data_IF_784132260600
#
_entry.id   IF_784132260600
#
_cell.length_a   1.000
_cell.length_b   1.000
_cell.length_c   1.000
_cell.angle_alpha   90.00
_cell.angle_beta   90.00
_cell.angle_gamma   90.00
#
_symmetry.space_group_name_H-M   'P 1'
#
loop_
_entity.id
_entity.type
_entity.pdbx_description
1 polymer ?
#
# COMPACT_ATOMS: atom_id res chain seq x y z
N UNK A 1 -2.79 -18.96 -39.11
CA UNK A 1 -3.19 -17.73 -38.19
C UNK A 1 -2.79 -19.07 -37.39
N UNK A 2 -1.82 -18.58 -36.54
CA UNK A 2 -0.75 -19.24 -35.68
C UNK A 2 -1.95 -18.55 -33.90
N UNK A 3 -2.88 -19.45 -33.60
CA UNK A 3 -3.19 -19.70 -32.39
C UNK A 3 -2.10 -19.22 -31.18
N UNK A 4 -1.18 -18.32 -31.01
CA UNK A 4 -0.37 -18.10 -29.52
C UNK A 4 -1.51 -18.05 -28.28
N UNK A 5 -1.28 -19.32 -27.62
CA UNK A 5 -2.14 -19.19 -26.13
C UNK A 5 -1.44 -18.86 -25.68
N UNK A 6 -1.75 -17.94 -24.95
CA UNK A 6 -1.22 -17.18 -23.08
C UNK A 6 -0.17 -18.02 -22.53
N UNK A 7 -0.64 -19.71 -22.27
CA UNK A 7 -0.01 -20.50 -21.91
C UNK A 7 1.38 -20.95 -22.48
N UNK A 8 1.43 -20.97 -23.91
CA UNK A 8 2.68 -21.14 -24.26
C UNK A 8 3.40 -19.65 -24.56
N UNK A 9 3.13 -18.78 -23.62
CA UNK A 9 3.95 -18.16 -23.45
C UNK A 9 5.53 -18.22 -22.96
N UNK A 10 6.85 -17.86 -23.02
CA UNK A 10 8.07 -17.78 -22.31
C UNK A 10 7.49 -17.22 -20.78
N UNK A 11 8.02 -17.59 -19.73
CA UNK A 11 7.93 -16.82 -18.29
C UNK A 11 8.15 -15.46 -18.14
N UNK A 12 9.58 -15.20 -18.90
CA UNK A 12 9.66 -13.75 -19.18
C UNK A 12 8.79 -12.97 -19.69
N UNK A 13 7.98 -13.43 -20.51
CA UNK A 13 6.90 -12.33 -21.37
C UNK A 13 5.79 -12.42 -20.70
N UNK A 14 5.74 -13.67 -19.76
CA UNK A 14 4.21 -13.24 -18.57
C UNK A 14 4.56 -12.59 -17.95
N UNK A 15 5.95 -12.60 -17.26
CA UNK A 15 5.82 -11.69 -16.11
C UNK A 15 6.01 -10.25 -16.72
N UNK A 16 6.20 -10.02 -18.12
CA UNK A 16 6.30 -8.42 -18.57
C UNK A 16 4.74 -8.00 -18.54
N UNK A 17 3.91 -8.87 -18.93
CA UNK A 17 2.63 -8.91 -18.90
C UNK A 17 2.13 -8.34 -17.64
N UNK A 18 2.29 -9.05 -16.42
CA UNK A 18 2.29 -9.19 -15.52
C UNK A 18 2.10 -7.76 -14.73
N UNK A 19 3.72 -7.04 -15.01
CA UNK A 19 3.84 -5.55 -14.43
C UNK A 19 3.10 -4.60 -14.99
N UNK A 20 1.47 -5.24 -16.43
CA UNK A 20 0.57 -4.14 -16.55
C UNK A 20 -0.53 -4.75 -15.17
N UNK A 21 -0.77 -5.68 -14.25
CA UNK A 21 -1.53 -6.05 -14.02
C UNK A 21 -1.56 -5.88 -11.81
N UNK A 22 -2.94 -5.63 -11.76
CA UNK A 22 -2.53 -5.59 -10.54
C UNK A 22 -2.57 -6.88 -9.82
N UNK A 23 -1.99 -6.87 -8.18
CA UNK A 23 -1.51 -8.14 -7.41
C UNK A 23 -3.48 -9.28 -7.39
N UNK A 24 -4.71 -8.81 -7.38
CA UNK A 24 -6.01 -9.41 -7.44
C UNK A 24 -6.01 -9.60 -8.71
N UNK A 25 -5.76 -9.67 -9.65
CA UNK A 25 -5.82 -9.62 -11.38
C UNK A 25 -4.94 -11.19 -11.42
N UNK A 26 -3.43 -10.83 -10.76
CA UNK A 26 -2.70 -11.89 -11.23
C UNK A 26 -3.36 -13.18 -10.38
N UNK A 27 -3.48 -12.90 -8.90
CA UNK A 27 -3.81 -13.79 -8.38
C UNK A 27 -5.23 -14.47 -8.26
N UNK A 28 -6.46 -13.81 -8.77
CA UNK A 28 -7.65 -14.38 -8.85
C UNK A 28 -8.14 -14.61 -9.81
N UNK A 29 -7.09 -14.28 -11.54
CA UNK A 29 -8.20 -14.35 -12.31
C UNK A 29 -7.10 -14.81 -13.36
N UNK A 30 -5.89 -14.76 -12.79
CA UNK A 30 -4.43 -15.59 -13.39
C UNK A 30 -4.28 -16.95 -12.81
N UNK A 31 -4.37 -16.76 -11.58
CA UNK A 31 -3.39 -17.60 -11.02
C UNK A 31 -4.91 -19.07 -10.30
N UNK A 32 -5.69 -18.44 -9.83
CA UNK A 32 -7.01 -19.51 -9.61
C UNK A 32 -7.61 -19.92 -11.13
N UNK A 33 -7.12 -19.38 -12.11
CA UNK A 33 -8.52 -20.15 -13.25
C UNK A 33 -7.08 -21.24 -13.94
N UNK A 34 -6.16 -20.89 -14.02
CA UNK A 34 -4.84 -21.79 -15.24
C UNK A 34 -4.37 -22.57 -13.74
N UNK A 35 -4.53 -24.31 -13.73
CA UNK A 35 -3.34 -24.30 -12.88
C UNK A 35 -1.53 -24.26 -13.46
N UNK A 36 -1.67 -23.96 -14.62
CA UNK A 36 0.00 -23.41 -15.62
C UNK A 36 0.35 -22.32 -15.21
N UNK A 37 -0.58 -21.06 -15.34
CA UNK A 37 -0.10 -19.98 -14.51
C UNK A 37 -0.44 -19.52 -13.40
N UNK A 38 -0.88 -20.31 -12.32
CA UNK A 38 -0.65 -20.45 -10.80
C UNK A 38 1.14 -20.49 -10.79
N UNK A 39 1.53 -21.22 -10.97
CA UNK A 39 3.40 -21.25 -10.35
C UNK A 39 4.01 -20.45 -10.96
N UNK A 40 3.12 -19.62 -12.48
CA UNK A 40 4.04 -18.08 -12.57
C UNK A 40 3.73 -17.19 -12.24
N UNK A 41 2.63 -17.73 -11.51
CA UNK A 41 2.14 -15.91 -10.63
C UNK A 41 2.63 -16.26 -9.20
N UNK A 42 2.98 -17.14 -9.04
CA UNK A 42 3.84 -17.25 -7.81
C UNK A 42 5.47 -17.16 -8.04
N UNK A 43 5.73 -17.01 -9.00
CA UNK A 43 7.51 -17.18 -8.89
C UNK A 43 7.10 -15.37 -9.43
N UNK A 44 5.57 -14.77 -9.37
CA UNK A 44 6.38 -13.29 -10.15
C UNK A 44 6.54 -12.58 -9.21
N UNK A 45 7.37 -11.97 -8.72
CA UNK A 45 8.10 -11.46 -7.29
C UNK A 45 7.94 -9.99 -7.33
N UNK A 46 6.78 -9.10 -8.18
CA UNK A 46 7.30 -7.53 -8.20
C UNK A 46 5.51 -7.23 -7.82
N UNK A 47 4.91 -7.70 -7.62
CA UNK A 47 3.55 -7.28 -6.84
C UNK A 47 3.19 -5.94 -6.14
N UNK A 48 2.56 -5.36 -6.70
CA UNK A 48 1.81 -4.04 -6.56
C UNK A 48 0.76 -3.83 -6.03
N UNK A 49 0.54 -4.57 -4.69
CA UNK A 49 -0.45 -4.64 -3.66
C UNK A 49 -1.06 -3.36 -3.71
N UNK A 50 -2.69 -3.10 -3.77
CA UNK A 50 -3.61 -1.72 -3.28
C UNK A 50 -4.55 -2.74 -2.67
N UNK A 51 -4.74 -1.71 -1.64
CA UNK A 51 -5.86 -1.96 -0.27
C UNK A 51 -6.81 -1.12 -0.46
N UNK A 52 -8.07 -1.11 -1.17
CA UNK A 52 -9.49 -0.65 -1.20
C UNK A 52 -10.69 -1.12 -0.77
N UNK A 53 -11.92 -0.51 -0.77
CA UNK A 53 -13.16 -1.47 -0.32
C UNK A 53 -13.67 -2.50 -1.09
N UNK A 54 -13.47 -2.11 -2.39
CA UNK A 54 -14.38 -3.39 -2.77
C UNK A 54 -13.23 -4.83 -3.04
N UNK A 55 -12.29 -5.05 -1.85
CA UNK A 55 -11.54 -5.97 -1.95
C UNK A 55 -11.49 -6.69 -0.35
N UNK A 56 -12.76 -6.50 0.47
CA UNK A 56 -12.69 -7.40 1.98
C UNK A 56 -12.73 -8.78 1.76
N UNK A 57 -13.43 -9.34 0.45
CA UNK A 57 -13.93 -10.62 0.38
C UNK A 57 -12.63 -11.32 -0.36
N UNK A 58 -11.53 -10.52 -1.39
CA UNK A 58 -10.47 -10.42 -1.84
C UNK A 58 -8.95 -10.76 -0.38
N UNK A 59 -9.25 -10.14 0.43
CA UNK A 59 -7.93 -9.61 1.27
C UNK A 59 -7.48 -11.21 2.02
N UNK A 60 -8.57 -12.18 2.79
CA UNK A 60 -8.26 -13.81 3.10
C UNK A 60 -7.93 -14.14 1.51
N UNK A 61 -8.31 -14.32 0.43
CA UNK A 61 -7.67 -15.17 -0.15
C UNK A 61 -6.59 -14.79 -1.39
N UNK A 62 -6.39 -13.05 -0.87
CA UNK A 62 -5.24 -12.46 -0.94
C UNK A 62 -3.69 -13.17 -0.21
N UNK A 63 -4.45 -13.19 1.34
CA UNK A 63 -3.92 -13.94 2.72
C UNK A 63 -3.14 -15.13 2.71
N UNK A 64 -4.44 -15.87 1.71
CA UNK A 64 -3.63 -16.96 1.44
C UNK A 64 -2.81 -17.84 0.45
N UNK A 65 -2.93 -16.62 -0.77
CA UNK A 65 -2.28 -17.26 -2.22
C UNK A 65 -1.21 -16.10 -2.52
N UNK A 66 -1.14 -14.98 -1.87
CA UNK A 66 0.59 -14.49 -1.91
C UNK A 66 1.35 -14.90 -1.35
N UNK A 67 2.77 -15.07 -1.47
CA UNK A 67 3.96 -15.05 -0.87
C UNK A 67 3.76 -13.27 -0.60
N UNK A 68 4.05 -13.16 0.33
CA UNK A 68 4.16 -11.44 0.79
C UNK A 68 5.45 -11.08 0.93
N UNK A 69 6.49 -11.70 0.23
CA UNK A 69 8.12 -11.65 0.06
C UNK A 69 7.90 -11.36 -1.84
N UNK A 70 7.15 -10.81 -2.16
CA UNK A 70 7.24 -11.16 -3.60
C UNK A 70 6.01 -9.71 -3.59
N UNK A 71 5.80 -8.71 -2.63
CA UNK A 71 5.17 -7.79 -2.83
C UNK A 71 6.49 -6.48 -2.64
N UNK A 72 6.57 -5.45 -3.81
CA UNK A 72 7.62 -4.46 -3.82
C UNK A 72 7.08 -3.11 -3.55
N UNK A 73 5.47 -3.35 -3.70
CA UNK A 73 4.84 -2.28 -3.68
C UNK A 73 3.57 -2.34 -2.40
N UNK A 74 2.87 -1.49 -1.52
CA UNK A 74 1.66 -1.59 -0.69
C UNK A 74 1.17 -0.55 -0.80
N UNK A 75 0.05 -0.39 -0.99
CA UNK A 75 -0.47 0.56 -0.85
C UNK A 75 -2.01 0.27 0.30
N UNK A 76 -2.25 1.34 1.08
CA UNK A 76 -3.29 0.84 2.35
C UNK A 76 -4.01 1.88 2.41
N UNK A 77 -5.15 1.96 1.78
CA UNK A 77 -6.33 3.31 2.12
C UNK A 77 -7.10 3.45 2.55
N UNK A 78 -7.77 3.85 3.68
CA UNK A 78 -8.87 4.36 4.04
C UNK A 78 -9.67 5.11 3.43
N UNK A 79 -11.22 4.67 3.07
CA UNK A 79 -12.05 5.91 2.58
C UNK A 79 -12.52 6.64 3.87
N UNK A 80 -12.34 6.64 5.04
CA UNK A 80 -12.82 7.59 6.02
C UNK A 80 -11.68 7.40 7.04
N UNK A 81 -11.64 8.09 7.60
CA UNK A 81 -10.84 7.92 9.55
C UNK A 81 -11.59 6.85 10.54
N UNK A 82 -12.86 6.57 10.09
CA UNK A 82 -13.50 5.55 11.65
C UNK A 82 -13.44 3.94 10.59
N UNK A 83 -12.24 4.08 9.33
CA UNK A 83 -12.08 2.49 8.78
C UNK A 83 -11.31 2.13 9.61
N UNK A 84 -11.24 0.75 9.68
CA UNK A 84 -10.34 0.09 10.99
C UNK A 84 -9.58 -0.73 9.53
N UNK A 85 -9.94 -0.13 8.75
CA UNK A 85 -8.76 -1.22 7.62
C UNK A 85 -6.97 -1.40 7.75
N UNK A 86 -6.85 -0.38 7.79
CA UNK A 86 -5.05 -0.39 8.50
C UNK A 86 -4.95 -1.67 9.53
N UNK A 87 -6.21 -0.98 10.87
CA UNK A 87 -6.66 -1.91 12.01
C UNK A 87 -6.44 -3.85 11.59
N UNK A 88 -7.03 -3.97 10.42
CA UNK A 88 -7.70 -5.13 9.90
C UNK A 88 -6.65 -5.57 9.13
N UNK A 89 -5.61 -5.20 8.41
CA UNK A 89 -4.96 -5.31 7.25
C UNK A 89 -3.46 -5.81 8.53
N UNK A 90 -3.09 -5.36 9.69
CA UNK A 90 -2.17 -5.10 10.86
C UNK A 90 -2.75 -7.17 11.46
N UNK A 91 -4.06 -6.66 11.45
CA UNK A 91 -4.82 -8.46 11.66
C UNK A 91 -4.46 -9.28 10.66
N UNK A 92 -4.15 -8.99 9.93
CA UNK A 92 -4.34 -10.36 9.18
C UNK A 92 -3.40 -10.68 8.92
N UNK A 93 -2.32 -9.50 8.61
CA UNK A 93 -0.99 -10.12 8.55
C UNK A 93 0.40 -9.25 9.14
N UNK A 94 -0.38 -9.68 10.52
CA UNK A 94 0.28 -8.51 11.45
C UNK A 94 2.37 -9.23 11.48
N UNK A 95 2.12 -10.47 11.47
CA UNK A 95 3.96 -10.53 11.52
C UNK A 95 4.72 -11.38 10.29
N UNK A 96 4.20 -10.70 9.40
CA UNK A 96 4.59 -10.91 7.91
C UNK A 96 5.54 -10.46 7.43
N UNK A 97 6.91 -10.99 6.80
CA UNK A 97 8.24 -10.39 6.57
C UNK A 97 7.73 -9.66 5.26
N UNK A 98 7.92 -8.44 5.31
CA UNK A 98 7.80 -7.91 3.61
C UNK A 98 8.91 -7.42 3.00
N UNK A 99 9.64 -8.55 3.39
CA UNK A 99 11.24 -8.71 2.89
C UNK A 99 11.66 -7.96 1.78
N UNK A 100 10.98 -7.76 0.61
CA UNK A 100 11.36 -6.93 -0.87
C UNK A 100 10.11 -5.93 -0.96
N UNK A 101 9.50 -5.20 0.28
CA UNK A 101 8.86 -4.27 -0.35
C UNK A 101 10.09 -2.86 -0.17
N UNK A 102 9.92 -2.42 -0.66
CA UNK A 102 10.31 -1.32 -1.83
C UNK A 102 9.42 0.44 -1.35
N UNK A 103 8.49 0.24 -1.40
CA UNK A 103 7.48 1.24 -1.65
C UNK A 103 6.16 1.02 -0.51
N UNK A 104 5.98 1.75 0.44
CA UNK A 104 4.70 1.65 1.56
C UNK A 104 4.17 2.87 1.27
N UNK A 105 2.50 3.42 0.66
CA UNK A 105 1.56 4.24 0.86
C UNK A 105 1.02 3.83 1.47
N UNK A 106 0.31 4.74 2.72
CA UNK A 106 -0.30 5.04 3.98
C UNK A 106 -1.34 5.94 3.52
N UNK A 107 -2.28 6.05 3.51
CA UNK A 107 -3.81 7.25 2.79
C UNK A 107 -4.60 6.85 3.91
N UNK A 108 -4.65 8.75 4.49
CA UNK A 108 -6.06 8.76 5.35
C UNK A 108 -6.06 8.22 6.53
N UNK A 109 -4.74 8.10 7.27
CA UNK A 109 -4.81 7.17 8.23
C UNK A 109 -4.34 8.30 9.93
N UNK A 110 -4.75 7.70 11.32
CA UNK A 110 -4.33 8.21 12.31
C UNK A 110 -3.01 7.36 12.89
N UNK A 111 -1.87 8.42 13.65
CA UNK A 111 -1.31 8.43 13.70
C UNK A 111 -1.13 7.03 14.42
N UNK A 112 -1.42 6.42 15.34
CA UNK A 112 -2.39 5.29 15.99
C UNK A 112 -2.08 4.25 15.27
N UNK A 113 -2.70 4.43 14.22
CA UNK A 113 -2.77 2.92 12.94
C UNK A 113 -1.42 3.16 12.15
N UNK A 114 -0.89 4.48 12.03
CA UNK A 114 0.62 3.98 11.51
C UNK A 114 1.57 3.47 12.10
N UNK A 115 1.50 3.71 13.70
CA UNK A 115 2.60 2.98 14.83
C UNK A 115 2.42 1.68 14.31
N UNK A 116 0.84 1.38 14.70
CA UNK A 116 0.38 -0.07 14.76
C UNK A 116 1.15 -0.93 13.95
N UNK A 117 1.09 0.08 12.20
CA UNK A 117 1.29 -0.93 10.89
C UNK A 117 2.83 -0.92 10.91
N UNK A 118 3.66 -0.01 11.33
CA UNK A 118 4.97 0.01 11.47
C UNK A 118 5.58 -0.87 12.54
N UNK A 119 4.80 -1.14 13.55
CA UNK A 119 5.16 -2.30 14.56
C UNK A 119 5.24 -3.46 14.00
N UNK A 120 4.38 -3.82 12.92
CA UNK A 120 4.22 -5.25 12.10
C UNK A 120 4.71 -5.21 11.15
N UNK A 121 5.31 -4.76 10.17
CA UNK A 121 6.34 -4.61 9.50
C UNK A 121 7.52 -4.66 9.30
N UNK A 122 8.21 -5.48 9.15
CA UNK A 122 9.37 -6.14 9.65
C UNK A 122 10.40 -5.32 8.08
N UNK A 123 11.06 -4.00 7.92
CA UNK A 123 11.81 -3.54 6.92
C UNK A 123 13.16 -3.73 7.44
N UNK A 124 13.37 -4.91 6.38
CA UNK A 124 14.88 -5.02 5.97
C UNK A 124 15.25 -3.99 5.07
N UNK A 125 14.83 -3.61 4.29
CA UNK A 125 15.08 -2.85 2.65
C UNK A 125 14.93 -1.70 2.68
N UNK A 126 15.40 -0.24 1.96
CA UNK A 126 14.99 1.02 1.75
C UNK A 126 13.50 0.73 0.98
N UNK A 127 12.83 1.63 2.23
CA UNK A 127 11.50 1.82 1.41
C UNK A 127 11.09 3.11 1.15
N UNK A 128 10.56 3.46 0.19
CA UNK A 128 9.94 5.07 -0.14
C UNK A 128 8.59 4.80 0.73
N UNK A 129 8.38 5.60 1.29
CA UNK A 129 7.66 6.07 2.64
C UNK A 129 6.35 7.34 2.20
N UNK A 130 4.87 7.07 1.82
CA UNK A 130 4.26 8.18 1.69
C UNK A 130 3.36 8.30 2.41
N UNK A 131 3.00 8.80 3.34
CA UNK A 131 1.59 9.48 4.24
C UNK A 131 1.25 10.35 4.04
N UNK A 132 -0.34 10.19 4.03
CA UNK A 132 -1.40 11.20 4.17
C UNK A 132 -1.98 10.51 5.65
N UNK A 133 -1.46 11.36 6.32
CA UNK A 133 -1.91 11.68 8.07
C UNK A 133 -3.35 12.54 7.72
N UNK A 134 -4.73 12.08 8.52
CA UNK A 134 -5.17 12.90 8.68
C UNK A 134 -5.24 13.73 10.20
N UNK A 135 -4.85 14.99 9.53
CA UNK A 135 -4.57 16.21 10.85
C UNK A 135 -5.81 16.35 11.41
N UNK A 136 -6.48 15.36 12.64
CA UNK A 136 -7.60 16.18 13.34
C UNK A 136 -7.12 17.44 13.99
N UNK A 137 -7.20 18.42 13.39
CA UNK A 137 -7.51 19.29 13.76
C UNK A 137 -8.53 19.60 14.92
N UNK A 138 -8.74 19.01 15.95
CA UNK A 138 -9.47 19.62 17.43
C UNK A 138 -9.33 20.59 17.30
N UNK A 139 -10.04 21.81 16.63
CA UNK A 139 -10.52 23.29 17.51
C UNK A 139 -11.37 22.93 18.67
N UNK A 140 -10.34 22.72 19.92
CA UNK A 140 -10.57 22.98 21.18
C UNK A 140 -10.23 24.44 21.48
N UNK A 141 -10.54 25.53 20.53
CA UNK A 141 -10.09 27.06 21.15
C UNK A 141 -11.06 27.42 21.70
N UNK A 142 -11.11 27.05 23.14
CA UNK A 142 -11.72 27.87 24.06
C UNK A 142 -12.07 29.03 24.09
N UNK A 143 -13.45 29.55 23.55
CA UNK A 143 -13.65 30.93 23.98
C UNK A 143 -12.85 31.70 24.85
N UNK A 144 -11.61 31.96 24.27
CA UNK A 144 -10.89 33.37 25.46
C UNK A 144 -10.20 34.65 24.07
N UNK A 145 -11.22 35.73 24.04
CA UNK A 145 -10.63 36.50 23.90
C UNK A 145 -9.23 36.42 23.05
N UNK A 146 -8.87 37.48 21.72
CA UNK A 146 -8.25 38.69 21.32
C UNK A 146 -7.80 38.63 19.77
N UNK A 147 -8.04 39.61 19.20
CA UNK A 147 -8.53 39.89 17.77
C UNK A 147 -7.72 39.56 16.37
N UNK A 148 -8.16 39.71 15.05
CA UNK A 148 -7.51 38.97 14.08
C UNK A 148 -6.72 40.85 13.91
N UNK A 149 -5.45 40.90 13.38
CA UNK A 149 -4.94 42.14 12.60
C UNK A 149 -3.28 41.82 13.13
N UNK A 150 -2.68 41.80 12.41
CA UNK A 150 -1.14 42.28 12.60
C UNK A 150 -0.21 41.14 11.34
N UNK A 151 -0.79 42.11 10.13
CA UNK A 151 0.26 42.39 8.71
C UNK A 151 1.38 42.03 8.49
N UNK A 152 1.68 40.89 7.05
CA UNK A 152 2.49 40.94 6.29
C UNK A 152 3.99 41.46 6.67
N UNK A 153 5.11 40.46 6.27
CA UNK A 153 6.16 40.93 6.32
C UNK A 153 7.43 39.57 5.86
N UNK A 154 7.51 40.04 5.11
CA UNK A 154 9.09 39.53 4.36
C UNK A 154 9.94 39.28 5.27
N UNK A 155 10.26 37.95 4.91
CA UNK A 155 11.93 37.75 5.77
C UNK A 155 12.81 37.56 5.09
N UNK A 156 13.46 38.86 4.68
CA UNK A 156 14.57 39.01 3.71
C UNK A 156 15.64 38.25 4.77
N UNK A 157 16.36 37.04 4.56
CA UNK A 157 17.64 36.82 5.01
C UNK A 157 18.90 37.86 5.29
N UNK A 158 19.15 38.40 6.71
CA UNK A 158 20.60 39.09 6.35
C UNK A 158 21.71 37.93 6.99
N UNK A 159 22.36 37.53 6.37
CA UNK A 159 23.58 36.66 6.97
C UNK A 159 24.59 38.11 7.39
N UNK A 160 25.29 37.68 8.65
CA UNK A 160 26.28 38.95 9.17
C UNK A 160 27.40 37.95 9.22
N UNK A 161 28.32 38.54 8.70
CA UNK A 161 29.86 38.20 8.55
C UNK A 161 30.51 39.97 9.26
#
# INVERSE_FOLDING_TARGET
>A
MVCVSFVSLPIGLLHRIFDFFDTQTILLAIGRGYHQLHAVSNSYNRLKFTYHSSSQYNLKIISRYVCLENIISLTIKNENINNDRIDRFVKLFGTCEFRRLSSLAVINCTCEQLENLLQHIDIESPITLSIDLHSTYRGTTRKNLLPPDIFNGQVIANSST
#
